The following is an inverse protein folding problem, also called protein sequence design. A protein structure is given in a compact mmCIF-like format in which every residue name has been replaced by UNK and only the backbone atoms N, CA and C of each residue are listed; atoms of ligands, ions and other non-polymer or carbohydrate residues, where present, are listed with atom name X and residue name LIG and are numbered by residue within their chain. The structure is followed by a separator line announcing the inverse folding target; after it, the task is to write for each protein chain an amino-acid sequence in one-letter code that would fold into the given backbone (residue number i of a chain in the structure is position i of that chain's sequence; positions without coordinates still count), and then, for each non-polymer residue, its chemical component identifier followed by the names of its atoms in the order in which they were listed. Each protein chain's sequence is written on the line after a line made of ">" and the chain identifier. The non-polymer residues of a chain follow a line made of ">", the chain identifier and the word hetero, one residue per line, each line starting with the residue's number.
data_IF_320680123661
#
_entry.id   IF_320680123661
#
_cell.length_a   1.000
_cell.length_b   1.000
_cell.length_c   1.000
_cell.angle_alpha   90.00
_cell.angle_beta   90.00
_cell.angle_gamma   90.00
#
_symmetry.space_group_name_H-M   'P 1'
#
loop_
_entity.id
_entity.type
_entity.pdbx_description
1 polymer ?
#
# COMPACT_ATOMS: atom_id res chain seq x y z
N UNK A 1 -36.09 -8.63 -11.76
CA UNK A 1 -35.44 -7.39 -12.49
C UNK A 1 -34.07 -7.29 -12.01
N UNK A 2 -32.99 -7.61 -12.94
CA UNK A 2 -31.70 -7.39 -12.43
C UNK A 2 -31.20 -6.04 -13.02
N UNK A 3 -30.40 -5.36 -12.25
CA UNK A 3 -29.82 -4.22 -12.35
C UNK A 3 -29.12 -4.03 -14.37
N UNK A 4 -29.05 -3.23 -14.65
CA UNK A 4 -29.30 -2.68 -16.23
C UNK A 4 -27.72 -1.64 -15.61
N UNK A 5 -26.16 -2.19 -15.45
CA UNK A 5 -25.25 -0.97 -14.92
C UNK A 5 -23.72 -1.96 -15.04
N UNK A 6 -23.76 -1.88 -16.46
CA UNK A 6 -22.09 -2.55 -15.95
C UNK A 6 -21.53 -0.90 -15.86
N UNK A 7 -21.35 -0.58 -15.05
CA UNK A 7 -20.14 0.74 -14.91
C UNK A 7 -18.38 0.60 -15.57
N UNK A 8 -18.53 0.28 -16.36
CA UNK A 8 -16.95 0.32 -17.16
C UNK A 8 -16.55 1.52 -17.07
N UNK A 9 -16.53 2.21 -15.15
CA UNK A 9 -16.25 3.98 -14.91
C UNK A 9 -16.34 3.97 -13.70
N UNK A 10 -15.04 4.17 -13.11
CA UNK A 10 -14.63 4.52 -11.87
C UNK A 10 -16.03 5.40 -11.00
N UNK A 11 -16.43 4.65 -10.28
CA UNK A 11 -18.40 5.27 -9.12
C UNK A 11 -18.26 6.78 -8.64
N UNK A 12 -16.54 7.09 -8.87
CA UNK A 12 -16.38 8.34 -8.06
C UNK A 12 -16.32 7.93 -6.68
N UNK A 13 -16.15 7.28 -6.27
CA UNK A 13 -16.57 6.26 -4.76
C UNK A 13 -15.32 6.72 -4.31
N UNK A 14 -14.12 6.68 -4.15
CA UNK A 14 -12.79 7.24 -3.75
C UNK A 14 -13.16 8.45 -3.12
N UNK A 15 -12.85 9.29 -4.36
CA UNK A 15 -13.68 10.85 -4.15
C UNK A 15 -14.64 10.86 -2.95
N UNK A 16 -15.78 10.46 -3.27
CA UNK A 16 -16.42 10.55 -2.46
C UNK A 16 -16.09 10.63 -0.97
N UNK A 17 -15.83 9.46 -0.37
CA UNK A 17 -15.64 8.52 0.44
C UNK A 17 -13.98 9.94 1.58
N UNK A 18 -13.36 10.36 0.62
CA UNK A 18 -12.81 11.55 1.17
C UNK A 18 -13.71 12.62 2.22
N UNK A 19 -14.29 13.05 1.28
CA UNK A 19 -15.25 14.09 2.11
C UNK A 19 -15.98 13.58 2.58
N UNK A 20 -16.51 11.71 2.41
CA UNK A 20 -17.52 11.27 3.67
C UNK A 20 -16.70 11.32 4.93
N UNK A 21 -15.42 11.96 5.01
CA UNK A 21 -14.18 11.09 5.79
C UNK A 21 -14.18 11.75 7.25
N UNK A 22 -15.23 13.21 6.91
CA UNK A 22 -15.30 14.59 8.23
C UNK A 22 -16.65 13.84 8.86
N UNK A 23 -17.22 13.19 8.16
CA UNK A 23 -19.11 13.25 8.56
C UNK A 23 -18.77 11.80 10.39
N UNK A 24 -19.37 12.14 11.18
CA UNK A 24 -19.94 11.60 12.43
C UNK A 24 -19.51 10.23 12.33
N UNK A 25 -18.71 9.67 13.00
CA UNK A 25 -18.44 8.09 13.27
C UNK A 25 -19.45 7.31 12.92
N UNK A 26 -20.75 7.27 13.35
CA UNK A 26 -21.36 6.03 13.32
C UNK A 26 -22.30 5.96 11.35
N UNK A 27 -22.09 7.50 11.04
CA UNK A 27 -21.75 7.22 9.52
C UNK A 27 -21.27 6.99 8.76
N UNK A 28 -19.81 7.23 9.09
CA UNK A 28 -18.98 5.86 8.31
C UNK A 28 -18.87 4.88 8.92
N UNK A 29 -19.13 4.50 10.23
CA UNK A 29 -19.46 2.79 10.08
C UNK A 29 -20.37 2.59 9.53
N UNK A 30 -21.93 3.08 8.89
CA UNK A 30 -22.57 2.95 7.78
C UNK A 30 -22.22 2.86 6.26
N UNK A 31 -21.61 4.05 6.15
CA UNK A 31 -20.52 3.50 4.96
C UNK A 31 -19.98 2.56 4.81
N UNK A 32 -19.14 2.42 5.51
CA UNK A 32 -18.21 1.23 5.68
C UNK A 32 -18.50 -0.28 5.59
N UNK A 33 -20.12 -0.75 6.34
CA UNK A 33 -20.20 -1.74 6.40
C UNK A 33 -20.88 -1.53 4.84
N UNK A 34 -21.60 -0.71 4.29
CA UNK A 34 -22.51 -0.19 2.87
C UNK A 34 -20.90 -0.30 1.34
N UNK A 35 -19.97 -0.26 1.84
CA UNK A 35 -18.92 -0.38 0.75
C UNK A 35 -18.43 -2.13 1.13
N UNK A 36 -17.92 -2.27 1.76
CA UNK A 36 -17.73 -4.21 2.22
C UNK A 36 -18.83 -4.78 1.44
N UNK A 37 -20.15 -4.24 1.70
CA UNK A 37 -20.87 -4.85 1.20
C UNK A 37 -21.26 -5.52 -0.24
N UNK A 38 -20.75 -4.32 -1.01
CA UNK A 38 -20.80 -3.94 -2.21
C UNK A 38 -19.60 -4.92 -2.83
N UNK A 39 -18.60 -4.49 -1.79
CA UNK A 39 -17.05 -5.14 -2.14
C UNK A 39 -17.29 -6.90 -2.36
N UNK A 40 -18.49 -7.29 -1.55
CA UNK A 40 -17.93 -8.96 -1.53
C UNK A 40 -19.71 -9.28 -2.18
N UNK A 41 -20.32 -8.07 -2.91
CA UNK A 41 -21.36 -9.09 -4.39
C UNK A 41 -20.41 -9.63 -5.28
N UNK A 42 -21.22 -10.92 -5.54
CA UNK A 42 -20.22 -11.65 -6.86
C UNK A 42 -20.14 -10.73 -8.20
N UNK A 43 -21.70 -9.68 -8.27
CA UNK A 43 -21.70 -9.31 -9.40
C UNK A 43 -20.84 -8.06 -9.93
N UNK A 44 -19.94 -7.39 -8.88
CA UNK A 44 -18.88 -6.50 -8.78
C UNK A 44 -17.74 -7.25 -9.75
N UNK A 45 -17.17 -6.48 -10.57
CA UNK A 45 -15.78 -6.55 -11.11
C UNK A 45 -14.40 -6.46 -10.02
N UNK A 46 -13.24 -7.01 -9.98
CA UNK A 46 -12.52 -6.74 -9.09
C UNK A 46 -11.98 -5.30 -8.96
N UNK A 47 -12.38 -4.44 -10.09
CA UNK A 47 -11.90 -3.10 -10.22
C UNK A 47 -12.90 -2.18 -9.65
N UNK A 48 -13.88 -2.49 -9.11
CA UNK A 48 -14.96 -1.48 -8.32
C UNK A 48 -15.01 -2.48 -6.88
N UNK A 49 -14.65 -3.78 -6.69
CA UNK A 49 -14.39 -4.34 -5.36
C UNK A 49 -12.99 -3.35 -4.47
N UNK A 50 -11.98 -3.56 -5.60
CA UNK A 50 -10.36 -2.47 -5.48
C UNK A 50 -11.36 -0.81 -4.67
N UNK A 51 -11.60 -0.27 -5.45
CA UNK A 51 -12.53 1.28 -5.68
C UNK A 51 -13.05 0.99 -3.98
N UNK A 52 -14.23 -0.07 -3.95
CA UNK A 52 -14.85 0.00 -2.82
C UNK A 52 -14.09 -0.14 -1.02
N UNK A 53 -13.10 -1.58 -1.61
CA UNK A 53 -11.72 -1.39 -0.31
C UNK A 53 -10.84 -0.19 0.29
N UNK A 54 -10.38 0.79 -1.08
CA UNK A 54 -9.75 1.82 -1.19
C UNK A 54 -10.92 2.94 -0.11
N UNK A 55 -11.77 3.34 -0.85
CA UNK A 55 -13.28 4.24 -0.38
C UNK A 55 -13.05 4.06 1.47
N UNK A 56 -13.59 2.34 1.79
CA UNK A 56 -13.47 1.61 3.26
C UNK A 56 -12.27 2.09 3.82
N UNK A 57 -11.00 2.43 3.22
CA UNK A 57 -9.63 2.59 4.30
C UNK A 57 -9.80 4.36 4.52
N UNK A 58 -10.25 5.06 3.62
CA UNK A 58 -10.57 6.57 4.28
C UNK A 58 -11.31 7.10 5.20
N UNK A 59 -12.24 6.11 5.72
CA UNK A 59 -13.13 6.39 6.71
C UNK A 59 -12.92 5.49 8.09
N UNK A 60 -11.98 5.04 8.00
CA UNK A 60 -11.72 4.09 9.59
C UNK A 60 -10.84 4.80 10.49
N UNK A 61 -10.91 6.30 10.38
CA UNK A 61 -10.26 7.10 11.47
C UNK A 61 -11.02 7.07 12.54
N UNK A 62 -10.48 6.77 13.84
CA UNK A 62 -11.35 7.22 15.35
C UNK A 62 -12.98 5.80 15.06
N UNK A 63 -12.47 4.55 14.65
CA UNK A 63 -13.48 3.46 15.06
C UNK A 63 -13.30 3.29 16.29
N UNK A 64 -14.42 2.79 17.34
CA UNK A 64 -14.23 2.00 18.00
C UNK A 64 -13.82 0.49 17.94
N UNK A 65 -13.06 0.03 19.02
CA UNK A 65 -12.57 -1.81 18.83
C UNK A 65 -13.70 -2.87 18.03
N UNK A 66 -14.64 -3.26 18.98
CA UNK A 66 -15.85 -3.89 17.83
C UNK A 66 -15.20 -3.60 16.46
N UNK A 67 -15.82 -2.17 16.30
CA UNK A 67 -16.40 -2.38 14.84
C UNK A 67 -14.58 -2.47 13.98
N UNK A 68 -13.82 -1.57 14.27
CA UNK A 68 -12.43 -1.73 14.23
C UNK A 68 -12.34 -3.13 13.85
N UNK A 69 -12.06 -3.89 14.94
CA UNK A 69 -11.73 -5.29 14.63
C UNK A 69 -12.66 -6.57 13.32
N UNK A 70 -14.51 -5.61 13.68
CA UNK A 70 -15.14 -6.47 12.92
C UNK A 70 -14.78 -6.35 11.20
N UNK A 71 -14.38 -5.36 10.80
CA UNK A 71 -13.94 -4.80 9.89
C UNK A 71 -12.26 -5.14 9.08
N UNK A 72 -11.51 -5.04 10.61
CA UNK A 72 -9.96 -5.78 10.27
C UNK A 72 -10.53 -7.04 9.55
N UNK A 73 -11.27 -8.29 10.45
CA UNK A 73 -11.45 -9.42 9.92
C UNK A 73 -11.76 -9.67 8.53
N UNK A 74 -12.89 -8.64 8.40
CA UNK A 74 -13.53 -9.18 6.65
C UNK A 74 -12.15 -8.45 5.52
N UNK A 75 -11.64 -7.50 6.22
CA UNK A 75 -10.60 -6.60 5.27
C UNK A 75 -9.06 -8.10 5.10
N UNK A 76 -9.03 -8.90 5.99
CA UNK A 76 -8.38 -9.74 5.86
C UNK A 76 -9.03 -10.95 5.32
N UNK A 77 -9.99 -11.28 5.34
CA UNK A 77 -10.48 -12.37 4.31
C UNK A 77 -10.71 -11.90 2.98
N UNK A 78 -10.78 -10.45 2.37
CA UNK A 78 -10.91 -10.04 1.12
C UNK A 78 -8.59 -10.25 0.81
N UNK A 79 -8.25 -10.48 1.50
CA UNK A 79 -6.92 -9.42 1.27
C UNK A 79 -6.52 -11.21 1.23
N UNK A 80 -6.57 -12.39 1.81
CA UNK A 80 -6.06 -13.82 1.61
C UNK A 80 -7.13 -14.77 0.67
N UNK A 81 -8.41 -14.18 0.72
CA UNK A 81 -9.16 -15.14 -0.20
C UNK A 81 -10.86 -14.50 -0.79
N UNK A 82 -10.66 -13.33 -1.34
CA UNK A 82 -11.34 -12.36 -2.36
C UNK A 82 -12.45 -13.50 -2.86
N UNK A 83 -13.94 -12.63 -2.92
CA UNK A 83 -14.79 -13.62 -3.00
C UNK A 83 -15.10 -13.98 -4.32
N UNK A 84 -16.00 -15.36 -4.45
CA UNK A 84 -15.89 -15.62 -6.33
C UNK A 84 -17.11 -14.24 -7.13
N UNK A 85 -16.40 -14.00 -8.08
CA UNK A 85 -16.95 -12.93 -8.98
C UNK A 85 -17.40 -13.85 -10.56
N UNK A 86 -18.60 -13.78 -10.49
CA UNK A 86 -19.27 -13.53 -11.75
C UNK A 86 -18.86 -13.04 -13.16
N UNK A 87 -18.48 -11.66 -12.40
CA UNK A 87 -18.14 -10.43 -13.83
C UNK A 87 -16.68 -10.30 -13.81
N UNK A 88 -15.68 -10.90 -12.92
CA UNK A 88 -14.55 -11.42 -13.28
C UNK A 88 -14.08 -13.01 -14.18
N UNK A 89 -15.27 -14.07 -13.92
CA UNK A 89 -15.34 -14.93 -14.69
C UNK A 89 -15.87 -14.73 -15.82
N UNK A 90 -16.79 -14.25 -16.32
CA UNK A 90 -16.96 -13.64 -17.91
C UNK A 90 -16.05 -12.94 -18.36
N UNK A 91 -15.30 -12.02 -17.78
CA UNK A 91 -14.00 -11.06 -18.67
C UNK A 91 -13.09 -12.05 -18.48
N UNK A 92 -12.53 -13.06 -17.85
CA UNK A 92 -11.46 -13.72 -17.66
C UNK A 92 -12.12 -14.50 -19.14
N UNK A 93 -13.17 -14.94 -19.68
CA UNK A 93 -13.32 -15.68 -20.54
C UNK A 93 -13.23 -15.04 -22.19
N UNK A 94 -13.57 -13.53 -21.88
CA UNK A 94 -13.17 -12.72 -22.45
C UNK A 94 -11.79 -12.16 -23.37
N UNK A 95 -10.66 -12.73 -22.45
CA UNK A 95 -8.97 -12.45 -22.32
C UNK A 95 -8.72 -13.55 -23.58
N UNK A 96 -9.21 -14.18 -24.46
CA UNK A 96 -8.44 -15.26 -25.04
C UNK A 96 -7.82 -14.36 -26.26
N UNK A 97 -6.30 -14.85 -26.62
CA UNK A 97 -5.52 -14.17 -27.57
C UNK A 97 -6.38 -14.59 -28.84
N UNK A 98 -7.55 -15.08 -29.29
CA UNK A 98 -8.04 -14.63 -30.65
C UNK A 98 -9.56 -13.93 -30.66
N UNK A 99 -9.62 -13.64 -29.21
CA UNK A 99 -10.92 -12.83 -29.13
C UNK A 99 -10.89 -11.23 -30.61
N UNK A 100 -11.63 -10.73 -30.46
CA UNK A 100 -11.86 -9.67 -31.26
C UNK A 100 -11.39 -8.32 -30.51
N UNK A 101 -11.83 -8.56 -29.63
CA UNK A 101 -11.55 -7.75 -28.42
C UNK A 101 -11.10 -8.45 -27.02
N UNK A 102 -10.09 -7.70 -26.78
CA UNK A 102 -8.81 -7.76 -25.79
C UNK A 102 -9.43 -6.99 -24.57
N UNK A 103 -9.54 -7.63 -24.17
CA UNK A 103 -9.79 -6.87 -21.91
C UNK A 103 -8.49 -7.48 -21.47
N UNK A 104 -7.80 -6.76 -21.18
CA UNK A 104 -6.59 -6.89 -20.21
C UNK A 104 -6.81 -6.53 -18.93
N UNK A 105 -8.04 -6.72 -18.03
CA UNK A 105 -8.27 -6.47 -16.83
C UNK A 105 -7.15 -7.53 -15.85
N UNK A 106 -6.41 -6.94 -15.18
CA UNK A 106 -5.26 -7.51 -13.91
C UNK A 106 -5.81 -7.25 -12.78
N UNK A 107 -7.13 -6.89 -12.53
CA UNK A 107 -7.58 -6.11 -11.56
C UNK A 107 -7.42 -7.37 -10.35
N UNK A 108 -6.56 -6.94 -9.15
CA UNK A 108 -6.93 -7.54 -8.21
C UNK A 108 -6.98 -7.06 -6.90
N UNK A 109 -8.23 -7.28 -5.56
CA UNK A 109 -8.86 -6.62 -5.09
C UNK A 109 -7.85 -6.83 -3.68
N UNK A 110 -6.93 -7.66 -3.87
CA UNK A 110 -6.12 -8.17 -3.07
C UNK A 110 -5.74 -7.08 -1.76
N UNK A 111 -4.87 -6.19 -3.14
CA UNK A 111 -3.61 -5.02 -2.34
C UNK A 111 -4.60 -3.81 -1.74
N UNK A 112 -5.51 -3.61 -2.12
CA UNK A 112 -6.38 -2.72 -1.14
C UNK A 112 -7.11 -3.43 0.19
N UNK A 113 -7.86 -3.91 -0.30
CA UNK A 113 -8.29 -5.16 0.74
C UNK A 113 -6.67 -5.06 1.99
N UNK A 114 -5.61 -5.45 1.96
CA UNK A 114 -4.46 -5.24 2.69
C UNK A 114 -3.65 -4.16 3.34
N UNK A 115 -4.26 -3.56 2.58
CA UNK A 115 -3.86 -1.73 2.53
C UNK A 115 -5.39 -1.46 3.76
N UNK A 116 -6.48 -1.46 3.40
CA UNK A 116 -7.69 -1.61 4.58
C UNK A 116 -7.00 -2.07 5.85
N UNK A 117 -6.59 -3.42 5.63
CA UNK A 117 -6.56 -4.07 7.11
C UNK A 117 -5.52 -3.68 7.85
N UNK A 118 -3.99 -2.68 7.16
CA UNK A 118 -3.07 -1.97 7.89
C UNK A 118 -3.18 -1.25 8.47
N UNK A 119 -4.68 -0.35 8.40
CA UNK A 119 -5.08 0.84 8.04
C UNK A 119 -6.09 0.75 9.99
N UNK A 120 -6.06 -1.02 9.50
CA UNK A 120 -7.02 -1.41 11.04
C UNK A 120 -6.25 -2.03 12.10
N UNK A 121 -5.14 -2.62 11.86
CA UNK A 121 -4.38 -3.32 12.92
C UNK A 121 -4.04 -2.53 13.66
N UNK A 122 -4.01 -3.11 15.11
CA UNK A 122 -3.45 -2.45 16.17
C UNK A 122 -2.34 -3.71 16.84
N UNK A 123 -2.75 -5.05 17.03
CA UNK A 123 -2.11 -5.92 17.89
C UNK A 123 -1.09 -6.04 17.32
N UNK A 124 -0.55 -6.42 17.68
CA UNK A 124 0.78 -7.27 16.78
C UNK A 124 0.69 -8.43 16.09
N UNK A 125 -0.30 -9.47 16.68
CA UNK A 125 -0.54 -10.30 15.50
C UNK A 125 -1.49 -10.22 14.25
N UNK A 126 -2.49 -8.98 14.47
CA UNK A 126 -2.98 -8.75 13.63
C UNK A 126 -1.88 -8.22 12.49
N UNK A 127 -0.79 -6.75 12.73
CA UNK A 127 0.22 -6.29 12.17
C UNK A 127 0.47 -7.61 11.24
N UNK A 128 1.01 -8.91 11.78
CA UNK A 128 2.21 -9.64 11.40
C UNK A 128 1.25 -10.70 10.49
N UNK A 129 -0.09 -10.86 10.78
CA UNK A 129 -1.01 -11.36 9.74
C UNK A 129 -0.91 -10.11 8.55
N UNK A 130 -1.35 -9.34 8.49
CA UNK A 130 -1.04 -8.22 6.95
C UNK A 130 0.32 -8.71 6.50
N UNK A 131 1.42 -8.03 7.65
CA UNK A 131 2.53 -8.18 7.17
C UNK A 131 2.82 -9.51 6.10
N UNK A 132 2.21 -10.88 6.40
CA UNK A 132 2.79 -11.81 5.74
C UNK A 132 1.82 -12.14 4.10
N UNK A 133 0.10 -11.49 5.01
CA UNK A 133 -0.92 -11.23 3.12
C UNK A 133 -0.12 -10.39 2.35
N UNK A 134 0.58 -9.02 2.65
CA UNK A 134 1.80 -7.92 1.89
C UNK A 134 2.60 -8.94 1.13
N UNK A 135 3.39 -9.27 2.07
CA UNK A 135 4.83 -10.01 0.99
C UNK A 135 4.31 -10.92 -0.12
N UNK A 136 3.40 -11.62 0.30
CA UNK A 136 2.41 -12.67 -1.11
C UNK A 136 2.02 -11.75 -2.10
N UNK A 137 1.86 -10.63 -1.88
CA UNK A 137 1.20 -9.74 -3.13
C UNK A 137 2.43 -9.01 -3.34
N UNK A 138 4.09 -8.75 -3.66
CA UNK A 138 4.66 -8.46 -4.13
C UNK A 138 4.75 -8.97 -5.69
N UNK A 139 5.18 -8.33 -6.62
CA UNK A 139 5.24 -8.01 -7.87
C UNK A 139 3.88 -8.58 -9.00
N UNK A 140 2.93 -8.43 -8.48
CA UNK A 140 1.52 -8.65 -8.82
C UNK A 140 1.71 -7.11 -9.83
N UNK A 141 1.88 -6.04 -9.57
CA UNK A 141 1.90 -5.29 -10.45
C UNK A 141 2.14 -3.45 -10.05
N UNK A 142 3.31 -2.96 -10.53
CA UNK A 142 3.99 -1.33 -10.03
C UNK A 142 2.97 -0.33 -9.33
N UNK A 143 1.19 -0.41 -9.38
CA UNK A 143 0.52 0.62 -9.00
C UNK A 143 0.03 0.24 -7.66
N UNK A 144 -0.13 -1.43 -7.55
CA UNK A 144 -0.17 -2.10 -6.62
C UNK A 144 0.74 -2.33 -5.47
N UNK A 145 2.11 -2.41 -5.80
CA UNK A 145 3.54 -1.65 -4.66
C UNK A 145 3.31 -1.09 -4.23
N UNK A 146 2.57 -0.08 -4.32
CA UNK A 146 2.46 1.36 -3.62
C UNK A 146 2.06 0.98 -2.60
N UNK A 147 0.25 0.79 -2.92
CA UNK A 147 0.02 -0.19 -1.68
C UNK A 147 0.12 -1.01 -0.84
N UNK A 148 0.91 -2.12 -1.12
CA UNK A 148 1.79 -2.90 -0.38
C UNK A 148 3.08 -2.73 0.15
N UNK A 149 3.82 -1.70 -0.21
CA UNK A 149 4.71 -0.97 0.18
C UNK A 149 4.12 -0.02 1.60
N UNK A 150 3.08 0.75 1.55
CA UNK A 150 2.51 1.77 2.76
C UNK A 150 2.18 0.71 3.82
N UNK A 151 1.43 -0.12 3.20
CA UNK A 151 0.49 -1.50 4.17
C UNK A 151 1.92 -1.78 5.02
N UNK A 152 2.87 -2.02 4.50
CA UNK A 152 4.31 -2.87 5.11
C UNK A 152 4.75 -1.86 5.92
N UNK A 153 4.62 -0.53 5.44
CA UNK A 153 5.34 0.27 6.30
C UNK A 153 4.65 1.25 7.81
N UNK A 154 3.05 0.95 7.33
CA UNK A 154 2.35 1.37 8.53
C UNK A 154 2.26 0.03 9.63
N UNK A 155 2.13 -1.21 9.33
CA UNK A 155 2.46 -2.06 10.81
C UNK A 155 3.94 -1.92 10.95
N UNK A 156 4.58 -2.01 10.66
CA UNK A 156 5.80 -1.48 11.72
C UNK A 156 6.32 -2.91 12.37
N UNK A 157 6.25 -3.70 11.48
CA UNK A 157 6.54 -5.34 11.76
C UNK A 157 8.30 -5.37 11.70
N UNK A 158 8.84 -6.56 12.27
CA UNK A 158 10.29 -6.64 11.27
C UNK A 158 10.49 -7.25 10.34
N UNK A 159 11.08 -6.38 9.16
CA UNK A 159 10.96 -6.82 7.74
C UNK A 159 12.12 -6.91 7.45
N UNK A 160 13.37 -7.00 8.68
CA UNK A 160 14.99 -6.88 8.53
C UNK A 160 14.90 -7.83 7.66
N UNK A 161 14.68 -9.15 7.44
CA UNK A 161 15.16 -10.23 6.07
C UNK A 161 14.57 -10.26 5.07
N UNK A 162 13.28 -9.28 4.90
CA UNK A 162 12.88 -8.92 3.74
C UNK A 162 13.76 -7.38 3.08
N UNK A 163 14.10 -6.92 3.90
CA UNK A 163 14.94 -5.41 3.30
C UNK A 163 15.59 -5.85 1.83
N UNK A 164 16.58 -6.69 1.78
CA UNK A 164 17.01 -7.08 0.61
C UNK A 164 16.50 -7.39 -0.56
N UNK A 165 15.08 -8.07 -0.46
CA UNK A 165 14.44 -8.49 -1.58
C UNK A 165 13.21 -7.14 -1.92
N UNK A 166 12.98 -6.39 -1.16
CA UNK A 166 12.30 -5.05 -1.31
C UNK A 166 13.32 -4.13 -1.79
N UNK A 167 14.52 -4.27 -1.82
CA UNK A 167 15.75 -3.05 -2.66
C UNK A 167 15.58 -4.16 -4.14
N UNK A 168 15.21 -5.04 -4.27
CA UNK A 168 15.40 -5.56 -5.80
C UNK A 168 13.64 -5.31 -6.63
N UNK A 169 12.23 -4.71 -5.88
CA UNK A 169 11.60 -3.95 -6.31
C UNK A 169 10.96 -2.95 -6.85
N UNK A 170 10.08 -2.64 -7.42
CA UNK A 170 9.56 -1.44 -7.94
C UNK A 170 9.89 -0.33 -6.97
N UNK A 171 9.80 1.31 -7.53
CA UNK A 171 10.40 2.47 -6.91
C UNK A 171 10.18 2.45 -5.16
N UNK A 172 8.71 2.07 -5.03
CA UNK A 172 7.62 1.80 -3.78
C UNK A 172 8.29 1.26 -3.13
N UNK A 173 8.78 -0.05 -3.14
CA UNK A 173 9.27 -1.22 -2.25
C UNK A 173 10.68 -0.78 -2.23
N UNK A 174 11.65 -0.60 -2.95
CA UNK A 174 12.89 -0.02 -2.80
C UNK A 174 12.51 1.44 -1.87
N UNK A 175 12.15 2.40 -1.88
CA UNK A 175 11.65 3.06 -0.89
C UNK A 175 11.46 2.60 0.42
N UNK A 176 10.83 1.62 0.47
CA UNK A 176 10.44 1.26 1.82
C UNK A 176 11.69 0.41 2.34
N UNK A 177 12.46 -0.14 1.26
CA UNK A 177 14.00 -0.75 1.94
C UNK A 177 14.86 0.37 2.30
N UNK A 178 15.02 1.72 1.31
CA UNK A 178 15.87 2.40 2.04
C UNK A 178 15.68 3.07 4.09
N UNK A 179 14.44 3.07 3.98
CA UNK A 179 13.52 3.68 5.40
C UNK A 179 14.26 2.55 6.43
N UNK A 180 14.26 1.31 6.12
CA UNK A 180 13.93 0.01 6.98
C UNK A 180 15.98 -0.40 7.17
N UNK A 181 16.43 0.16 6.11
CA UNK A 181 18.17 -0.51 5.97
C UNK A 181 18.32 1.05 6.79
N UNK A 182 18.01 2.17 6.71
CA UNK A 182 18.74 2.88 7.57
C UNK A 182 18.26 3.34 8.86
N UNK A 183 17.09 1.85 9.83
CA UNK A 183 16.86 1.95 10.86
C UNK A 183 17.74 1.11 11.35
N UNK A 184 18.26 0.03 10.46
CA UNK A 184 18.79 -1.30 10.64
C UNK A 184 20.54 -1.02 11.13
N UNK A 185 21.31 -1.72 12.42
CA UNK A 185 22.47 -1.55 12.68
C UNK A 185 23.08 -2.54 11.71
N UNK A 186 22.70 -3.57 11.19
CA UNK A 186 23.27 -4.73 10.78
C UNK A 186 23.67 -5.56 9.54
N UNK A 187 22.75 -4.81 8.98
CA UNK A 187 22.57 -4.57 7.62
C UNK A 187 24.09 -4.09 6.60
N UNK A 188 24.45 -4.27 5.64
CA UNK A 188 25.42 -4.10 4.86
C UNK A 188 25.47 -2.21 4.52
N UNK A 189 26.68 -1.66 4.57
CA UNK A 189 26.34 -0.08 4.07
C UNK A 189 26.47 0.01 2.37
N UNK A 190 26.88 -1.22 1.64
CA UNK A 190 26.92 -1.07 0.21
C UNK A 190 25.08 -1.75 -0.46
N UNK A 191 24.26 -1.72 0.77
CA UNK A 191 22.77 -1.74 0.51
C UNK A 191 22.62 0.03 0.72
N UNK A 192 22.79 0.38 1.21
CA UNK A 192 22.25 2.30 1.63
C UNK A 192 23.36 3.02 0.08
N UNK A 193 24.70 2.84 0.38
CA UNK A 193 25.32 2.91 -1.20
C UNK A 193 24.40 2.80 -2.33
N UNK A 194 23.84 1.84 -2.20
CA UNK A 194 23.09 1.45 -4.17
C UNK A 194 21.71 2.23 -3.88
N UNK A 195 21.33 2.17 -2.96
CA UNK A 195 19.92 2.95 -2.46
C UNK A 195 20.00 4.88 -2.60
N UNK A 196 20.85 5.34 -2.28
CA UNK A 196 21.34 6.44 -2.49
C UNK A 196 22.01 7.32 -3.97
N UNK A 197 22.00 5.98 -4.41
CA UNK A 197 22.07 5.91 -6.14
C UNK A 197 20.95 5.84 -6.68
N UNK A 198 19.88 5.50 -6.31
CA UNK A 198 18.69 4.86 -6.88
C UNK A 198 18.42 5.61 -8.18
N UNK A 199 17.98 5.18 -9.35
CA UNK A 199 17.82 5.95 -10.16
C UNK A 199 16.21 6.91 -9.81
N UNK A 200 15.42 6.11 -9.14
CA UNK A 200 14.63 7.32 -8.59
C UNK A 200 14.64 8.07 -7.68
N UNK A 201 14.45 9.04 -8.18
CA UNK A 201 14.51 10.37 -6.84
C UNK A 201 13.59 10.17 -5.47
N UNK A 202 12.53 9.44 -5.72
CA UNK A 202 11.85 9.17 -4.56
C UNK A 202 12.61 8.41 -3.47
N UNK A 203 13.35 7.11 -3.94
CA UNK A 203 13.85 6.58 -3.40
C UNK A 203 15.14 7.07 -2.42
N UNK A 204 15.62 8.16 -3.48
CA UNK A 204 16.73 9.04 -2.78
C UNK A 204 16.37 9.79 -1.39
N UNK A 205 15.18 10.61 -1.75
CA UNK A 205 14.50 11.67 -1.06
C UNK A 205 13.99 10.61 -0.12
N UNK A 206 13.37 9.52 0.63
CA UNK A 206 13.42 8.62 1.34
C UNK A 206 14.25 7.91 2.38
N UNK A 207 15.37 7.63 1.38
CA UNK A 207 17.30 7.55 1.62
C UNK A 207 17.55 9.09 2.50
N UNK A 208 17.68 9.76 2.49
CA UNK A 208 18.08 11.06 2.94
C UNK A 208 17.40 11.46 4.21
N UNK A 209 16.20 11.34 3.92
CA UNK A 209 15.22 11.67 5.03
C UNK A 209 15.39 10.61 6.25
N UNK A 210 15.27 9.30 6.00
CA UNK A 210 15.81 8.11 7.11
C UNK A 210 16.98 8.78 7.30
N UNK A 211 18.39 8.78 6.91
CA UNK A 211 19.89 8.88 7.29
C UNK A 211 19.36 10.34 8.20
N UNK A 212 18.84 11.62 7.98
CA UNK A 212 18.94 12.61 8.70
C UNK A 212 18.55 12.19 10.21
N UNK A 213 17.57 10.97 10.77
CA UNK A 213 17.26 10.78 11.61
C UNK A 213 18.36 9.30 12.33
N UNK A 214 18.94 8.75 11.35
CA UNK A 214 20.01 7.55 11.67
C UNK A 214 21.30 7.58 12.13
N UNK A 215 21.33 8.10 13.76
CA UNK A 215 22.46 8.79 14.22
C UNK A 215 23.88 7.51 14.01
N UNK A 216 23.29 6.48 14.09
CA UNK A 216 23.96 5.12 13.67
C UNK A 216 24.46 5.06 12.42
N UNK A 217 24.39 5.78 11.61
CA UNK A 217 24.83 5.86 9.92
C UNK A 217 24.96 7.26 9.72
N UNK A 218 25.74 8.26 10.59
CA UNK A 218 26.50 9.11 10.47
C UNK A 218 27.55 9.49 9.63
N UNK A 219 28.41 7.73 9.36
CA UNK A 219 29.64 7.88 8.97
C UNK A 219 29.08 6.76 7.56
N UNK A 220 27.87 6.56 7.14
CA UNK A 220 27.62 5.82 6.07
C UNK A 220 28.11 6.57 4.70
N UNK A 221 28.58 5.98 3.80
CA UNK A 221 28.99 6.49 2.68
C UNK A 221 27.91 6.79 1.34
N UNK A 222 26.50 6.46 1.99
CA UNK A 222 25.38 6.69 1.22
C UNK A 222 24.62 8.27 1.96
N UNK A 223 25.54 8.64 2.70
CA UNK A 223 25.24 10.33 2.94
C UNK A 223 25.78 11.34 2.63
N UNK A 224 27.30 10.60 2.49
CA UNK A 224 27.71 11.76 1.47
C UNK A 224 27.65 11.53 -0.01
N UNK A 225 26.81 10.99 -0.65
CA UNK A 225 26.20 10.62 -1.84
C UNK A 225 24.92 11.53 -1.79
N UNK A 226 24.09 11.33 -0.78
CA UNK A 226 22.98 12.59 -0.98
C UNK A 226 23.50 13.76 -0.66
N UNK A 227 24.04 13.91 -0.25
CA UNK A 227 24.83 15.55 0.07
C UNK A 227 25.14 15.87 -0.84
N UNK A 228 25.89 15.12 -1.56
CA UNK A 228 26.43 15.64 -3.32
C UNK A 228 25.36 14.84 -4.64
N UNK A 229 24.02 15.23 -4.09
CA UNK A 229 22.61 14.56 -4.81
C UNK A 229 23.20 15.88 -5.85
N UNK A 230 22.94 15.63 -7.51
CA UNK A 230 22.54 16.90 -8.24
C UNK A 230 20.94 17.43 -7.94
N UNK A 231 19.81 17.00 -7.13
CA UNK A 231 18.54 17.31 -7.12
C UNK A 231 19.04 18.04 -5.83
N UNK A 232 18.39 19.52 -6.14
CA UNK A 232 18.22 20.10 -4.38
C UNK A 232 17.22 19.59 -3.34
N UNK A 233 16.61 18.97 -3.96
CA UNK A 233 15.51 18.43 -3.22
C UNK A 233 15.93 17.09 -2.19
N UNK A 234 16.80 16.86 -2.64
CA UNK A 234 17.43 15.30 -1.84
C UNK A 234 18.69 16.55 -0.83
N UNK A 235 19.41 16.97 -1.26
CA UNK A 235 20.08 17.72 -0.64
C UNK A 235 19.52 18.51 0.67
N UNK A 236 18.86 19.50 0.70
CA UNK A 236 18.03 20.00 1.19
C UNK A 236 17.85 19.52 2.87
N UNK A 237 17.51 18.40 2.60
CA UNK A 237 16.92 17.79 3.78
C UNK A 237 18.01 17.84 4.84
N UNK A 238 19.06 17.18 4.49
CA UNK A 238 20.30 17.72 5.56
C UNK A 238 20.65 18.92 6.12
N UNK A 239 20.52 20.18 5.01
CA UNK A 239 20.55 21.62 5.76
C UNK A 239 19.56 21.73 6.56
N UNK A 240 18.33 21.56 6.40
CA UNK A 240 17.31 21.64 7.35
C UNK A 240 17.31 21.03 8.47
N UNK A 241 17.67 20.14 8.77
CA UNK A 241 18.53 19.15 9.85
C UNK A 241 19.21 20.14 10.86
N UNK A 242 20.20 20.20 10.04
CA UNK A 242 21.20 21.36 10.68
C UNK A 242 20.92 22.77 11.65
N UNK A 243 19.56 23.05 11.05
CA UNK A 243 19.01 24.32 11.58
C UNK A 243 17.71 23.69 12.60
N UNK A 244 17.41 22.95 12.95
CA UNK A 244 16.50 22.70 13.82
C UNK A 244 17.02 21.60 14.72
N UNK A 245 18.24 21.31 14.83
CA UNK A 245 19.50 20.86 16.27
C UNK A 245 20.10 21.39 16.90
#
# INVERSE_FOLDING_TARGET
>A
NGPNGFGIGGTGIVNDSLLAAVLPVETRIACIKMLLSNAASPWEPATNRDSYLIAASNLVANLDDEHRTGFFETAMDFATRPPFSSADADNASMSSPLSAMRINDKSDCRPAATYLAAKLAVSSDEKRRVRDAALRLIGVGSDEDYRIATALERVGTDLRDSIGFLAQGSWPLRRLAAILWADSADIPDELGTALARDADVRVRIASAHALVKAIHRQDSAARDILLNDPRWSVRSLFTDARVNS
#
